data_IF_004195275898
#
_entry.id   IF_004195275898
#
_cell.length_a   1.000
_cell.length_b   1.000
_cell.length_c   1.000
_cell.angle_alpha   90.00
_cell.angle_beta   90.00
_cell.angle_gamma   90.00
#
_symmetry.space_group_name_H-M   'P 1'
#
loop_
_entity.id
_entity.type
_entity.pdbx_description
1 polymer ?
#
# COMPACT_ATOMS: atom_id res chain seq x y z
N UNK A 1 19.60 -5.84 -3.36
CA UNK A 1 18.96 -6.33 -4.66
C UNK A 1 17.47 -6.01 -4.49
N UNK A 2 16.72 -6.46 -4.13
CA UNK A 2 14.88 -5.88 -3.83
C UNK A 2 14.59 -4.81 -3.85
N UNK A 3 15.41 -3.58 -2.86
CA UNK A 3 15.09 -2.57 -3.08
C UNK A 3 15.23 -1.60 -4.18
N UNK A 4 16.44 -1.90 -4.99
CA UNK A 4 16.74 -1.84 -6.44
C UNK A 4 15.79 -2.12 -7.69
N UNK A 5 15.15 -3.26 -7.25
CA UNK A 5 13.87 -3.95 -8.21
C UNK A 5 12.78 -3.29 -7.94
N UNK A 6 11.95 -2.68 -6.30
CA UNK A 6 11.21 -1.77 -6.07
C UNK A 6 11.12 -0.75 -6.31
N UNK A 7 12.76 -0.05 -6.62
CA UNK A 7 12.21 1.47 -7.15
C UNK A 7 12.12 1.63 -8.12
N UNK A 8 12.98 0.70 -9.10
CA UNK A 8 12.96 0.74 -10.70
C UNK A 8 11.39 0.42 -11.10
N UNK A 9 10.69 -0.79 -10.17
CA UNK A 9 9.32 -0.99 -10.89
C UNK A 9 8.40 0.18 -11.07
N UNK A 10 8.58 0.86 -8.89
CA UNK A 10 7.83 1.76 -9.33
C UNK A 10 7.76 3.00 -10.05
N UNK A 11 9.19 3.06 -10.87
CA UNK A 11 9.15 4.84 -11.34
C UNK A 11 8.60 3.84 -12.78
N UNK A 12 9.26 2.92 -13.44
CA UNK A 12 8.70 1.81 -14.31
C UNK A 12 7.17 2.14 -14.07
N UNK A 13 6.34 1.56 -13.77
CA UNK A 13 4.81 1.53 -13.17
C UNK A 13 4.28 3.06 -13.06
N UNK A 14 5.02 3.64 -12.95
CA UNK A 14 4.45 5.50 -12.34
C UNK A 14 4.44 5.87 -13.74
N UNK A 15 5.58 5.64 -14.64
CA UNK A 15 5.59 6.22 -16.11
C UNK A 15 4.29 5.98 -17.11
N UNK A 16 3.94 4.67 -16.98
CA UNK A 16 3.13 3.68 -17.61
C UNK A 16 1.85 3.87 -17.38
N UNK A 17 1.32 4.52 -16.06
CA UNK A 17 0.06 4.38 -15.43
C UNK A 17 -0.02 5.96 -15.79
N UNK A 18 1.09 6.81 -15.60
CA UNK A 18 0.21 8.32 -16.37
C UNK A 18 0.34 8.27 -17.33
N UNK A 19 0.76 7.52 -18.18
CA UNK A 19 0.63 8.16 -20.10
C UNK A 19 -0.42 6.65 -20.65
N UNK A 20 -0.78 6.00 -19.48
CA UNK A 20 -1.61 5.13 -20.32
C UNK A 20 -3.39 5.73 -19.96
N UNK A 21 -3.58 6.27 -18.35
CA UNK A 21 -4.30 6.94 -17.55
C UNK A 21 -4.64 8.28 -17.88
N UNK A 22 -3.97 8.77 -18.49
CA UNK A 22 -4.10 10.35 -19.41
C UNK A 22 -5.10 10.02 -20.47
N UNK A 23 -5.11 8.98 -21.00
CA UNK A 23 -5.77 8.69 -22.42
C UNK A 23 -6.78 7.67 -21.86
N UNK A 24 -7.24 7.04 -21.03
CA UNK A 24 -8.23 6.36 -21.09
C UNK A 24 -9.21 6.52 -19.99
N UNK A 25 -8.59 7.17 -18.75
CA UNK A 25 -9.36 7.74 -17.63
C UNK A 25 -10.50 8.68 -17.77
N UNK A 26 -11.99 8.26 -17.57
CA UNK A 26 -12.87 9.50 -17.60
C UNK A 26 -12.85 10.11 -16.28
N UNK A 27 -13.63 11.68 -17.07
CA UNK A 27 -12.55 12.94 -16.23
C UNK A 27 -12.97 12.80 -14.45
N UNK A 28 -13.90 12.21 -14.09
CA UNK A 28 -14.79 11.78 -12.83
C UNK A 28 -13.38 10.26 -11.89
N UNK A 29 -12.74 10.02 -12.70
CA UNK A 29 -11.76 8.94 -12.21
C UNK A 29 -10.56 9.45 -11.99
N UNK A 30 -10.16 10.86 -13.03
CA UNK A 30 -8.86 11.49 -12.82
C UNK A 30 -9.18 12.61 -11.58
N UNK A 31 -9.30 11.94 -10.26
CA UNK A 31 -9.60 12.94 -8.87
C UNK A 31 -9.03 14.20 -9.17
N UNK A 32 -9.31 15.09 -8.75
CA UNK A 32 -9.66 16.59 -9.04
C UNK A 32 -7.79 17.17 -9.15
N UNK A 33 -6.64 16.26 -9.13
CA UNK A 33 -5.11 16.79 -9.44
C UNK A 33 -5.15 17.95 -10.09
N UNK A 34 -5.84 19.08 -10.09
CA UNK A 34 -5.90 21.01 -10.88
C UNK A 34 -4.24 20.79 -11.00
N UNK A 35 -2.96 20.10 -10.37
CA UNK A 35 -2.12 20.21 -10.36
C UNK A 35 -1.01 21.45 -9.71
N UNK A 36 -2.06 22.34 -8.62
CA UNK A 36 -1.65 23.34 -7.92
C UNK A 36 -1.22 22.72 -6.48
N UNK A 37 -0.52 22.48 -6.13
CA UNK A 37 -0.08 22.54 -4.80
C UNK A 37 -0.99 23.37 -3.67
N UNK A 38 -1.48 24.46 -4.20
CA UNK A 38 -1.99 25.34 -3.28
C UNK A 38 -3.35 24.68 -2.95
N UNK A 39 -3.80 23.87 -3.70
CA UNK A 39 -5.47 23.80 -3.63
C UNK A 39 -5.47 22.25 -2.39
N UNK A 40 -4.17 22.27 -2.31
CA UNK A 40 -4.09 21.07 -0.66
C UNK A 40 -4.61 22.11 0.33
N UNK A 41 -5.54 22.13 0.74
CA UNK A 41 -6.70 23.17 1.80
C UNK A 41 -5.48 22.57 2.81
N UNK A 42 -4.55 23.79 3.41
CA UNK A 42 -3.78 23.89 4.70
C UNK A 42 -4.59 24.62 5.17
N UNK A 43 -5.48 24.96 5.11
CA UNK A 43 -6.46 26.01 6.21
C UNK A 43 -7.51 24.67 6.85
N UNK A 44 -6.91 23.92 7.68
CA UNK A 44 -7.21 23.36 8.85
C UNK A 44 -6.94 24.95 9.78
N UNK A 45 -8.20 25.32 9.81
CA UNK A 45 -8.03 26.30 10.64
C UNK A 45 -7.55 26.05 11.92
N UNK A 46 -6.55 26.64 11.93
CA UNK A 46 -5.55 26.85 13.65
C UNK A 46 -5.88 27.32 14.07
N UNK A 47 -7.16 28.01 14.09
CA UNK A 47 -7.96 28.82 15.35
C UNK A 47 -8.90 27.93 15.76
N UNK A 48 -8.56 27.69 17.26
CA UNK A 48 -9.88 27.64 18.33
C UNK A 48 -10.64 28.16 17.67
N UNK A 49 -12.25 27.80 18.56
CA UNK A 49 -13.61 28.55 18.81
C UNK A 49 -13.64 29.96 18.83
N UNK A 50 -12.45 30.35 19.65
CA UNK A 50 -12.77 31.71 19.95
C UNK A 50 -11.37 32.58 19.29
N UNK A 51 -10.88 31.87 17.74
CA UNK A 51 -10.86 32.73 16.65
C UNK A 51 -9.05 32.95 17.02
N UNK A 52 -8.70 33.26 17.87
CA UNK A 52 -7.42 32.67 18.46
C UNK A 52 -6.06 31.97 17.71
N UNK A 53 -4.98 32.26 16.86
CA UNK A 53 -4.22 31.45 16.34
C UNK A 53 -3.32 30.56 16.87
N UNK A 54 -3.34 29.37 17.35
CA UNK A 54 -2.99 28.69 18.43
C UNK A 54 -1.43 28.40 17.46
N UNK A 55 -0.23 28.81 18.77
CA UNK A 55 0.85 28.16 18.60
C UNK A 55 1.78 27.41 17.40
N UNK A 56 1.85 27.35 16.59
CA UNK A 56 2.87 26.44 15.38
C UNK A 56 2.77 25.02 16.03
N UNK A 57 3.72 25.17 17.26
CA UNK A 57 4.21 23.95 18.00
C UNK A 57 2.85 23.21 18.76
N UNK A 58 1.44 24.07 19.08
CA UNK A 58 0.67 22.55 19.85
C UNK A 58 -0.50 22.12 18.76
N UNK A 59 -0.34 23.13 17.13
CA UNK A 59 -1.00 22.24 15.99
C UNK A 59 -0.17 20.98 15.67
N UNK A 60 1.07 21.35 15.48
CA UNK A 60 2.48 20.60 15.36
C UNK A 60 1.90 19.07 16.09
N UNK A 61 2.23 19.40 17.07
CA UNK A 61 2.08 18.08 18.08
C UNK A 61 0.75 17.44 17.94
N UNK A 62 -0.34 18.05 18.02
CA UNK A 62 -1.81 17.38 17.64
C UNK A 62 -1.97 16.97 16.68
N UNK A 63 -1.48 16.90 15.73
CA UNK A 63 -1.59 16.62 14.36
C UNK A 63 -0.65 15.50 13.91
N UNK A 64 0.51 15.44 14.80
CA UNK A 64 1.47 14.71 15.43
C UNK A 64 1.36 12.98 16.12
N UNK A 65 0.25 13.51 17.20
CA UNK A 65 -0.40 12.81 18.14
C UNK A 65 -1.45 11.93 17.39
N UNK A 66 -2.50 12.58 16.55
CA UNK A 66 -3.65 12.19 16.07
C UNK A 66 -3.02 10.99 14.89
N UNK A 67 -2.20 11.27 14.18
CA UNK A 67 -1.58 10.73 13.33
C UNK A 67 -1.05 9.13 14.19
N UNK A 68 -0.45 9.54 14.92
CA UNK A 68 0.46 8.62 15.66
C UNK A 68 -0.59 7.72 16.80
N UNK A 69 -1.33 8.20 17.06
CA UNK A 69 -2.79 6.95 17.91
C UNK A 69 -3.05 6.17 16.64
N UNK A 70 -3.82 6.89 15.52
CA UNK A 70 -4.59 6.16 14.11
C UNK A 70 -3.42 5.07 13.75
N UNK A 71 -2.29 5.24 13.74
CA UNK A 71 -0.95 4.27 12.68
C UNK A 71 -0.97 3.05 14.08
N UNK A 72 -0.93 3.71 15.01
CA UNK A 72 -0.62 2.84 16.72
C UNK A 72 -1.74 1.62 16.58
N UNK A 73 -3.12 2.20 16.50
CA UNK A 73 -4.29 1.45 16.71
C UNK A 73 -4.79 0.38 15.67
N UNK A 74 -4.49 1.07 14.57
CA UNK A 74 -4.18 0.20 13.05
C UNK A 74 -3.62 -1.12 13.08
N UNK A 75 -1.82 -0.58 13.44
CA UNK A 75 -1.15 -1.60 13.46
C UNK A 75 -1.20 -2.64 14.67
N UNK A 76 -1.79 -1.85 16.16
CA UNK A 76 -2.17 -3.09 17.06
C UNK A 76 -3.21 -3.90 16.68
N UNK A 77 -4.31 -3.38 15.77
CA UNK A 77 -6.03 -4.38 15.76
C UNK A 77 -4.89 -5.64 14.59
N UNK A 78 -4.14 -4.88 13.49
CA UNK A 78 -3.72 -5.70 12.44
C UNK A 78 -2.80 -6.20 13.30
N UNK A 79 -1.79 -6.30 13.94
CA UNK A 79 -0.27 -7.06 14.50
C UNK A 79 -1.50 -8.43 15.03
N UNK A 80 -2.82 -7.59 16.18
CA UNK A 80 -3.37 -9.08 17.21
C UNK A 80 -4.21 -9.79 15.66
N UNK A 81 -4.87 -9.50 15.10
CA UNK A 81 -5.54 -10.04 13.89
C UNK A 81 -4.25 -11.27 13.00
N UNK A 82 -3.30 -10.79 12.90
CA UNK A 82 -2.19 -11.85 12.24
C UNK A 82 -1.42 -12.67 13.01
N UNK A 83 -1.39 -12.34 14.82
CA UNK A 83 -0.84 -13.33 15.87
C UNK A 83 -2.32 -14.13 15.92
N UNK A 84 -3.40 -14.09 16.17
CA UNK A 84 -4.29 -14.87 16.91
C UNK A 84 -4.86 -15.36 15.10
N UNK A 85 -4.89 -15.68 14.16
CA UNK A 85 -4.57 -15.84 12.79
C UNK A 85 -4.00 -17.26 12.80
N UNK A 86 -2.30 -16.91 13.11
CA UNK A 86 -1.11 -17.64 13.21
C UNK A 86 -0.33 -17.51 11.69
N UNK A 87 0.91 -17.68 11.81
CA UNK A 87 1.67 -17.88 10.57
C UNK A 87 1.44 -18.77 9.93
N UNK A 88 1.18 -20.16 10.61
CA UNK A 88 1.04 -21.59 9.62
C UNK A 88 -0.17 -21.19 8.67
N UNK A 89 -1.22 -20.72 9.17
CA UNK A 89 -2.85 -19.96 8.38
C UNK A 89 -2.06 -20.07 6.77
N UNK A 90 -1.13 -19.02 7.27
CA UNK A 90 -0.78 -17.70 6.13
C UNK A 90 0.24 -18.99 5.57
N UNK A 91 1.15 -19.59 5.74
CA UNK A 91 1.95 -20.41 5.13
C UNK A 91 1.12 -21.21 4.44
N UNK A 92 0.55 -22.11 5.23
CA UNK A 92 -0.52 -23.28 4.47
C UNK A 92 -1.48 -22.73 3.16
N UNK A 93 -2.21 -21.42 3.20
CA UNK A 93 -2.78 -20.80 2.31
C UNK A 93 -1.95 -20.43 1.00
N UNK A 94 -0.33 -19.56 1.47
CA UNK A 94 0.28 -19.20 0.08
C UNK A 94 0.85 -20.84 -0.32
N UNK A 95 1.04 -21.85 0.68
CA UNK A 95 2.03 -22.85 -0.08
C UNK A 95 0.50 -23.73 -1.19
N UNK A 96 -0.30 -23.42 -0.80
CA UNK A 96 -1.19 -24.01 -1.51
C UNK A 96 -1.75 -23.71 -2.63
N UNK A 97 -0.88 -22.47 -3.05
CA UNK A 97 -1.68 -21.68 -4.29
C UNK A 97 -1.04 -21.58 -4.86
N UNK A 98 0.26 -22.44 -4.98
CA UNK A 98 1.40 -22.85 -6.44
C UNK A 98 1.33 -21.69 -7.50
N UNK A 99 0.63 -21.61 -8.68
CA UNK A 99 0.82 -20.50 -9.47
C UNK A 99 0.04 -19.24 -9.24
N UNK A 100 -0.72 -19.28 -8.09
CA UNK A 100 -1.19 -18.22 -8.21
C UNK A 100 -1.02 -17.22 -6.64
N UNK A 101 -0.08 -17.93 -6.02
CA UNK A 101 1.03 -17.33 -4.83
C UNK A 101 1.49 -16.03 -4.88
N UNK A 102 1.92 -15.68 -6.18
CA UNK A 102 2.11 -14.39 -5.79
C UNK A 102 1.09 -13.03 -6.22
N UNK A 103 -0.17 -13.50 -6.56
CA UNK A 103 -1.95 -13.24 -6.49
C UNK A 103 -1.94 -12.26 -5.14
N UNK A 104 -1.84 -13.93 -4.42
CA UNK A 104 -2.25 -13.52 -3.10
C UNK A 104 -1.35 -12.88 -2.02
N UNK A 105 0.36 -13.35 -1.93
CA UNK A 105 1.15 -12.48 -1.32
C UNK A 105 0.87 -11.02 -1.76
N UNK A 106 0.39 -10.52 -3.08
CA UNK A 106 0.08 -9.51 -3.33
C UNK A 106 -0.63 -8.24 -2.34
N UNK A 107 -2.11 -9.46 -2.56
CA UNK A 107 -3.10 -9.09 -1.75
C UNK A 107 -2.76 -9.28 0.04
N UNK A 108 -2.15 -10.06 0.73
CA UNK A 108 -1.65 -9.80 1.84
C UNK A 108 -0.64 -8.83 2.09
N UNK A 109 0.24 -8.42 0.74
CA UNK A 109 0.93 -6.85 0.84
C UNK A 109 -0.25 -5.58 1.04
N UNK A 110 -0.63 -5.54 0.84
CA UNK A 110 -1.67 -4.09 0.59
C UNK A 110 -2.58 -4.07 1.62
N UNK A 111 -2.53 -5.27 2.91
CA UNK A 111 -2.42 -4.83 4.26
C UNK A 111 -1.70 -3.56 4.56
N UNK A 112 -2.01 -2.08 5.14
CA UNK A 112 -1.54 -0.82 5.46
C UNK A 112 -0.58 -1.06 6.77
N UNK A 113 0.09 -2.57 6.82
CA UNK A 113 1.31 -2.70 8.26
C UNK A 113 2.02 -2.85 7.79
N UNK A 114 3.86 -3.17 8.64
CA UNK A 114 4.59 -3.46 8.44
C UNK A 114 4.97 -4.63 9.12
N UNK A 115 4.01 -5.38 9.82
CA UNK A 115 3.83 -6.89 9.92
C UNK A 115 3.74 -7.47 8.55
N UNK A 116 2.67 -7.38 7.99
CA UNK A 116 2.22 -7.78 6.53
C UNK A 116 3.67 -7.96 6.02
N UNK A 117 4.51 -6.94 5.99
CA UNK A 117 5.97 -7.06 4.98
C UNK A 117 6.44 -8.08 5.84
N UNK A 118 6.93 -8.24 6.72
CA UNK A 118 7.84 -9.15 8.37
C UNK A 118 7.18 -10.30 7.40
N UNK A 119 5.67 -10.84 7.97
CA UNK A 119 5.10 -12.37 7.70
C UNK A 119 5.92 -12.68 6.27
N UNK A 120 5.47 -11.95 5.18
CA UNK A 120 6.05 -11.68 3.58
C UNK A 120 7.62 -12.60 3.16
N UNK A 121 7.93 -11.78 4.21
CA UNK A 121 9.53 -12.04 4.35
C UNK A 121 10.10 -12.95 5.33
N UNK A 122 9.38 -13.66 6.32
CA UNK A 122 9.37 -14.52 7.21
C UNK A 122 9.19 -16.11 6.41
N UNK A 123 8.19 -15.83 6.01
CA UNK A 123 7.91 -17.07 5.11
C UNK A 123 8.60 -17.33 4.17
N UNK A 124 8.90 -16.69 3.03
CA UNK A 124 9.92 -16.09 2.36
C UNK A 124 11.67 -16.84 2.53
N UNK A 125 11.96 -16.99 3.69
CA UNK A 125 12.77 -17.44 4.44
C UNK A 125 13.09 -18.82 5.24
N UNK A 126 11.68 -19.34 5.54
CA UNK A 126 11.19 -20.40 6.02
C UNK A 126 10.87 -21.56 4.64
N UNK A 127 11.28 -21.02 3.42
CA UNK A 127 11.00 -21.80 2.15
C UNK A 127 9.64 -21.93 1.74
N UNK A 128 8.97 -21.13 2.49
CA UNK A 128 7.05 -21.59 2.52
C UNK A 128 6.37 -20.55 1.21
N UNK A 129 7.35 -19.52 0.86
CA UNK A 129 7.27 -18.59 -0.28
C UNK A 129 7.92 -18.57 -1.29
N UNK A 130 7.86 -18.18 -2.28
CA UNK A 130 8.92 -18.01 -3.97
C UNK A 130 9.50 -16.48 -3.30
N UNK A 131 10.68 -16.47 -4.10
CA UNK A 131 10.92 -14.77 -4.73
C UNK A 131 10.01 -14.12 -5.20
N UNK A 132 9.63 -14.52 -6.31
CA UNK A 132 8.52 -13.80 -7.14
C UNK A 132 7.20 -13.21 -6.27
N UNK A 133 6.88 -14.26 -5.53
CA UNK A 133 5.68 -13.93 -4.39
C UNK A 133 5.89 -12.81 -3.12
N UNK A 134 7.21 -12.92 -2.69
CA UNK A 134 7.61 -12.28 -2.18
C UNK A 134 7.72 -11.15 -2.37
N UNK A 135 8.30 -10.78 -3.76
CA UNK A 135 8.36 -9.20 -4.62
C UNK A 135 7.15 -8.93 -4.73
N UNK A 136 6.47 -9.70 -5.27
CA UNK A 136 4.63 -9.05 -5.52
C UNK A 136 4.22 -8.38 -3.95
N UNK A 137 4.18 -9.01 -2.91
CA UNK A 137 3.42 -8.31 -1.54
C UNK A 137 4.13 -7.35 -1.27
N UNK A 138 5.68 -7.75 -1.33
CA UNK A 138 6.15 -5.72 -0.85
C UNK A 138 6.41 -5.06 -2.14
N UNK A 139 5.91 -4.90 -3.39
CA UNK A 139 5.78 -3.81 -3.98
C UNK A 139 4.24 -3.28 -3.88
N UNK A 140 3.15 -4.44 -3.71
CA UNK A 140 1.90 -3.96 -3.73
C UNK A 140 1.71 -3.14 -1.50
N UNK A 141 2.58 -3.38 -1.37
CA UNK A 141 3.12 -2.67 0.40
C UNK A 141 3.26 -1.11 0.21
N UNK A 142 1.74 -0.54 0.12
CA UNK A 142 1.56 0.73 0.00
C UNK A 142 1.63 1.68 1.45
N UNK A 143 2.00 0.67 2.69
CA UNK A 143 1.52 1.19 4.17
C UNK A 143 0.82 1.83 4.48
N UNK A 144 1.03 2.58 6.04
CA UNK A 144 -0.34 3.86 6.02
C UNK A 144 -0.78 4.24 4.75
N UNK A 145 0.11 5.10 4.10
CA UNK A 145 -0.52 5.91 2.59
C UNK A 145 -2.04 5.10 2.20
N UNK A 146 -2.20 3.56 2.19
CA UNK A 146 -3.65 3.33 1.72
C UNK A 146 -4.23 3.28 2.80
N UNK A 147 -4.46 3.61 3.99
CA UNK A 147 -5.04 3.52 4.93
C UNK A 147 -5.57 5.08 5.29
N UNK A 148 -4.33 6.10 5.14
CA UNK A 148 -4.57 7.39 4.57
C UNK A 148 -5.78 8.09 3.91
N UNK A 149 -5.33 7.58 2.27
CA UNK A 149 -6.28 7.46 1.28
C UNK A 149 -7.46 7.60 1.45
N UNK A 150 -8.02 6.14 2.37
CA UNK A 150 -9.27 5.83 2.83
C UNK A 150 -9.86 6.86 3.90
N UNK A 151 -9.07 7.12 4.52
CA UNK A 151 -10.01 8.40 5.70
C UNK A 151 -9.86 9.99 4.57
N UNK A 152 -9.08 10.13 3.80
CA UNK A 152 -8.87 11.51 3.78
C UNK A 152 -9.61 11.66 2.39
N UNK A 153 -9.97 10.71 1.22
CA UNK A 153 -10.91 10.57 0.30
C UNK A 153 -11.88 10.34 -0.01
N UNK A 154 -13.03 10.80 0.05
CA UNK A 154 -14.91 10.87 0.27
C UNK A 154 -15.04 10.02 -1.14
N UNK A 155 -14.20 9.40 -2.22
CA UNK A 155 -14.68 9.29 -3.22
C UNK A 155 -14.87 7.42 -3.30
N UNK A 156 -15.30 6.68 -2.72
CA UNK A 156 -15.02 5.45 -2.32
C UNK A 156 -14.72 4.77 -4.01
N UNK A 157 -15.42 5.05 -4.79
CA UNK A 157 -15.19 4.21 -6.27
C UNK A 157 -12.93 5.15 -6.82
N UNK A 158 -12.92 6.23 -6.04
CA UNK A 158 -11.57 6.19 -6.75
C UNK A 158 -10.68 5.72 -5.43
N UNK A 159 -11.12 5.36 -4.60
CA UNK A 159 -10.05 4.83 -3.41
C UNK A 159 -9.83 3.39 -3.62
N UNK A 160 -11.13 2.14 -4.45
CA UNK A 160 -11.21 1.30 -4.14
C UNK A 160 -10.25 0.82 -6.22
N UNK A 161 -10.57 1.70 -6.96
CA UNK A 161 -9.65 1.83 -8.31
C UNK A 161 -8.25 2.11 -7.94
N UNK A 162 -7.80 3.25 -7.12
CA UNK A 162 -6.41 3.02 -6.85
C UNK A 162 -5.53 1.75 -6.35
N UNK A 163 -6.62 1.13 -5.10
CA UNK A 163 -6.31 0.18 -4.29
C UNK A 163 -6.19 -1.10 -5.69
N UNK A 164 -6.91 -1.48 -5.89
CA UNK A 164 -7.12 -2.29 -7.42
C UNK A 164 -6.01 -2.15 -8.08
N UNK A 165 -5.27 -1.16 -8.07
CA UNK A 165 -4.68 -0.83 -9.59
C UNK A 165 -2.71 -1.04 -8.77
N UNK A 166 -3.23 -0.91 -7.71
CA UNK A 166 -1.70 -1.37 -6.63
C UNK A 166 -0.99 -2.37 -6.88
N UNK A 167 -2.88 -3.76 -6.22
CA UNK A 167 -2.76 -4.54 -6.61
C UNK A 167 -2.35 -5.22 -7.30
N UNK A 168 -2.82 -4.93 -8.55
CA UNK A 168 -2.75 -5.53 -9.64
C UNK A 168 -1.36 -5.22 -10.07
N UNK A 169 -0.94 -4.20 -10.28
CA UNK A 169 0.69 -4.20 -10.32
C UNK A 169 1.43 -4.63 -9.90
N UNK A 170 1.51 -5.38 -8.81
CA UNK A 170 2.56 -6.33 -8.04
C UNK A 170 2.25 -7.55 -8.33
N UNK A 171 0.40 -7.87 -8.15
CA UNK A 171 0.68 -9.12 -9.00
C UNK A 171 1.24 -9.80 -10.14
N UNK A 172 1.08 -8.77 -11.09
CA UNK A 172 1.61 -8.82 -12.31
C UNK A 172 3.23 -8.67 -11.82
N UNK A 173 3.80 -7.82 -11.90
CA UNK A 173 5.31 -7.97 -11.79
C UNK A 173 5.73 -9.63 -10.62
N UNK A 174 5.12 -10.14 -9.79
CA UNK A 174 5.25 -11.39 -9.73
C UNK A 174 5.10 -12.10 -10.32
N UNK A 175 3.73 -12.82 -10.74
CA UNK A 175 3.49 -13.61 -12.31
C UNK A 175 4.34 -13.27 -13.20
N UNK A 176 5.28 -12.35 -13.66
CA UNK A 176 5.94 -12.07 -14.78
C UNK A 176 7.63 -12.55 -14.32
N UNK A 177 8.08 -12.39 -12.82
CA UNK A 177 8.92 -12.83 -12.55
C UNK A 177 8.94 -14.55 -12.22
N UNK A 178 7.68 -14.89 -12.04
CA UNK A 178 7.52 -16.43 -11.98
C UNK A 178 7.77 -17.42 -12.93
N UNK A 179 7.10 -16.66 -14.24
CA UNK A 179 7.37 -16.95 -15.49
C UNK A 179 8.89 -16.74 -16.08
N UNK A 180 9.36 -15.99 -15.58
CA UNK A 180 10.46 -15.55 -15.97
C UNK A 180 11.32 -16.92 -15.56
N UNK A 181 11.31 -17.27 -14.42
CA UNK A 181 12.42 -18.00 -13.57
C UNK A 181 12.01 -19.68 -13.96
N UNK A 182 10.35 -19.97 -13.97
CA UNK A 182 10.20 -20.62 -14.92
C UNK A 182 10.93 -21.32 -16.18
N UNK A 183 10.82 -20.06 -17.04
CA UNK A 183 11.33 -20.27 -18.33
C UNK A 183 12.70 -20.96 -18.65
N UNK A 184 13.55 -20.12 -17.64
CA UNK A 184 14.69 -20.01 -17.32
C UNK A 184 15.60 -20.99 -16.58
N UNK A 185 14.72 -21.47 -15.24
CA UNK A 185 15.19 -22.61 -14.72
C UNK A 185 14.91 -24.17 -15.32
#
# INVERSE_FOLDING_TARGET
TLMVIKVVYAIAVGFVLDFVLRGVLPKSLRGGYTGRADEVDCHEEHSDEEGHEQPIWKAALRHTLEIFVFIFLFSLVFGLIVEGVGEDVFADLLGRMGFFQPVVAALVGLIPNCAASVLLTQLYVEGALRFSSLVAGLCTGAGVGLAVLWRTNPSWKQNLFITGLTWASGAFLGVAMQIVVAVFA
#
